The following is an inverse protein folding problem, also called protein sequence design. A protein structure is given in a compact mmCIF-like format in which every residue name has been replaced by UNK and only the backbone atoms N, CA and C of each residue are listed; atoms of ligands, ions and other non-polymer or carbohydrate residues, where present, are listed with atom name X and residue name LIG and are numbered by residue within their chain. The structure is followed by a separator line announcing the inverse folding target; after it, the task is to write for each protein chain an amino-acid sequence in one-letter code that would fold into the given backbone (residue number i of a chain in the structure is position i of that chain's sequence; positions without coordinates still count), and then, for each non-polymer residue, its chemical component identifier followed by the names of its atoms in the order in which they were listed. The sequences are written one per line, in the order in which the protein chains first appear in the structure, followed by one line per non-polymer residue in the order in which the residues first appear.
data_IF_528825724927
#
_entry.id   IF_528825724927
#
_cell.length_a   1.000
_cell.length_b   1.000
_cell.length_c   1.000
_cell.angle_alpha   90.00
_cell.angle_beta   90.00
_cell.angle_gamma   90.00
#
_symmetry.space_group_name_H-M   'P 1'
#
loop_
_entity.id
_entity.type
_entity.pdbx_description
1 polymer ?
#
# COMPACT_ATOMS: atom_id res chain seq x y z
N UNK A 1 -29.70 5.53 -11.59
CA UNK A 1 -28.65 6.20 -10.30
C UNK A 1 -27.95 5.95 -9.30
N UNK A 2 -26.76 5.30 -10.14
CA UNK A 2 -25.71 4.49 -9.64
C UNK A 2 -24.48 4.83 -10.22
N UNK A 3 -24.13 5.88 -10.92
CA UNK A 3 -22.74 5.93 -11.47
C UNK A 3 -21.83 6.99 -11.03
N UNK A 4 -22.85 7.74 -10.11
CA UNK A 4 -22.11 9.35 -9.79
C UNK A 4 -21.90 8.60 -7.78
N UNK A 5 -22.19 7.95 -7.54
CA UNK A 5 -21.29 7.35 -5.98
C UNK A 5 -19.85 7.10 -6.24
N UNK A 6 -19.45 6.45 -7.10
CA UNK A 6 -18.42 5.54 -7.79
C UNK A 6 -17.46 6.90 -7.80
N UNK A 7 -18.18 8.26 -8.52
CA UNK A 7 -16.88 9.11 -9.04
C UNK A 7 -16.61 9.88 -7.87
N UNK A 8 -17.36 10.20 -7.19
CA UNK A 8 -17.34 10.91 -5.63
C UNK A 8 -15.84 10.66 -4.78
N UNK A 9 -16.60 8.93 -4.82
CA UNK A 9 -15.34 8.13 -3.88
C UNK A 9 -13.97 7.99 -4.52
N UNK A 10 -13.49 7.87 -5.41
CA UNK A 10 -12.64 8.13 -6.28
C UNK A 10 -11.89 9.84 -6.08
N UNK A 11 -12.49 10.69 -6.12
CA UNK A 11 -12.41 12.16 -5.76
C UNK A 11 -11.91 12.57 -4.70
N UNK A 12 -12.94 11.62 -3.33
CA UNK A 12 -12.17 11.87 -2.18
C UNK A 12 -10.65 11.36 -1.83
N UNK A 13 -10.30 9.73 -2.83
CA UNK A 13 -9.45 9.15 -2.38
C UNK A 13 -8.43 9.90 -2.69
N UNK A 14 -8.21 10.47 -4.26
CA UNK A 14 -7.12 11.35 -4.80
C UNK A 14 -7.12 12.77 -3.90
N UNK A 15 -8.00 13.28 -3.70
CA UNK A 15 -7.70 14.71 -2.71
C UNK A 15 -7.01 14.02 -1.64
N UNK A 16 -7.36 13.23 -0.27
CA UNK A 16 -6.40 12.98 0.25
C UNK A 16 -5.37 12.66 0.11
N UNK A 17 -4.80 11.63 -0.49
CA UNK A 17 -3.83 10.76 -1.31
C UNK A 17 -2.61 12.55 -1.45
N UNK A 18 -3.52 13.51 -2.11
CA UNK A 18 -2.98 14.06 -2.47
C UNK A 18 -2.16 15.42 -1.14
N UNK A 19 -3.24 15.66 -0.37
CA UNK A 19 -2.92 16.27 0.89
C UNK A 19 -1.80 15.43 2.12
N UNK A 20 -1.68 14.32 1.70
CA UNK A 20 -1.05 13.19 2.28
C UNK A 20 0.36 13.76 1.58
N UNK A 21 0.34 13.52 0.90
CA UNK A 21 1.66 14.20 -0.08
C UNK A 21 2.57 15.25 0.41
N UNK A 22 1.45 16.38 0.32
CA UNK A 22 1.81 17.67 0.63
C UNK A 22 2.36 17.78 1.71
N UNK A 23 1.36 17.16 3.34
CA UNK A 23 2.05 17.29 4.62
C UNK A 23 3.54 16.56 5.05
N UNK A 24 3.67 15.37 3.63
CA UNK A 24 5.27 15.03 3.88
C UNK A 24 5.89 15.99 3.42
N UNK A 25 5.75 16.38 2.40
CA UNK A 25 6.34 17.22 1.29
C UNK A 25 7.06 18.78 2.87
N UNK A 26 6.11 19.06 2.89
CA UNK A 26 6.14 20.77 3.48
C UNK A 26 6.73 19.86 4.99
N UNK A 27 6.68 18.97 5.78
CA UNK A 27 6.69 18.56 7.11
C UNK A 27 8.65 18.09 6.51
N UNK A 28 9.28 17.88 6.08
CA UNK A 28 10.13 17.65 5.40
C UNK A 28 11.05 19.04 4.98
N UNK A 29 10.77 19.74 4.62
CA UNK A 29 11.33 20.68 3.75
C UNK A 29 10.99 22.17 5.28
N UNK A 30 10.55 21.79 6.32
CA UNK A 30 10.42 22.72 7.32
C UNK A 30 11.31 22.23 8.29
N UNK A 31 11.51 20.62 8.31
CA UNK A 31 12.33 20.05 9.31
C UNK A 31 13.76 20.65 8.78
N UNK A 32 14.40 20.59 6.84
CA UNK A 32 15.50 21.01 6.61
C UNK A 32 15.67 22.00 7.45
N UNK A 33 14.57 22.98 6.68
CA UNK A 33 15.13 25.11 7.61
C UNK A 33 15.52 24.79 8.94
N UNK A 34 14.54 24.13 9.59
CA UNK A 34 15.21 24.32 11.67
C UNK A 34 16.69 24.02 11.19
N UNK A 35 16.90 22.72 10.39
CA UNK A 35 18.10 21.84 10.73
C UNK A 35 18.82 22.78 10.02
N UNK A 36 18.90 23.43 9.22
CA UNK A 36 20.12 24.95 8.48
C UNK A 36 19.93 25.97 9.05
N UNK A 37 18.89 25.96 9.89
CA UNK A 37 18.99 27.32 10.75
C UNK A 37 19.39 27.12 11.72
N UNK A 38 19.84 25.74 12.63
CA UNK A 38 20.68 25.50 13.97
C UNK A 38 21.65 25.59 13.70
N UNK A 39 22.21 24.51 12.16
CA UNK A 39 23.82 24.56 12.07
C UNK A 39 24.12 25.91 11.97
N UNK A 40 23.41 26.65 10.89
CA UNK A 40 23.78 28.35 11.45
C UNK A 40 23.98 29.05 12.60
N UNK A 41 23.65 29.05 13.18
CA UNK A 41 23.06 29.60 15.09
C UNK A 41 23.99 28.96 15.78
N UNK A 42 24.24 28.00 15.48
CA UNK A 42 24.96 27.39 16.54
C UNK A 42 24.47 26.76 17.91
N UNK A 43 23.44 27.10 17.99
CA UNK A 43 22.23 26.84 19.38
C UNK A 43 20.91 26.09 18.86
N UNK A 44 21.30 25.19 19.74
CA UNK A 44 20.30 23.83 19.38
C UNK A 44 19.41 23.90 20.81
N UNK A 45 18.25 25.37 20.74
CA UNK A 45 17.57 24.83 21.84
C UNK A 45 16.42 23.94 21.72
N UNK A 46 15.77 23.90 23.43
CA UNK A 46 15.07 22.35 23.11
C UNK A 46 13.58 22.29 22.70
N UNK A 47 13.35 23.43 22.50
CA UNK A 47 11.72 24.11 21.41
C UNK A 47 12.12 24.11 20.00
N UNK A 48 13.55 24.13 19.46
CA UNK A 48 13.35 23.76 18.12
C UNK A 48 13.96 22.25 17.80
N UNK A 49 14.42 21.65 18.69
CA UNK A 49 14.38 20.15 18.79
C UNK A 49 13.00 19.36 19.33
N UNK A 50 12.09 19.79 19.84
CA UNK A 50 10.70 19.90 19.89
C UNK A 50 10.01 19.72 18.78
N UNK A 51 10.43 20.87 17.87
CA UNK A 51 9.42 21.71 16.97
C UNK A 51 9.87 20.65 15.30
N UNK A 52 11.27 20.25 15.31
CA UNK A 52 12.03 19.30 14.72
C UNK A 52 11.15 17.63 14.51
N UNK A 53 11.33 16.87 16.18
CA UNK A 53 10.87 15.88 16.10
C UNK A 53 9.40 16.06 15.88
N UNK A 54 8.40 16.98 15.92
CA UNK A 54 7.02 16.82 15.93
C UNK A 54 6.72 17.30 14.94
N UNK A 55 7.97 17.57 13.64
CA UNK A 55 7.34 17.56 11.91
C UNK A 55 7.81 16.02 11.23
N UNK A 56 8.71 15.82 12.10
CA UNK A 56 9.22 14.22 11.55
C UNK A 56 8.63 13.45 11.69
N UNK A 57 8.12 13.14 13.35
CA UNK A 57 6.68 12.65 13.83
C UNK A 57 5.56 12.73 12.62
N UNK A 58 5.01 13.78 12.00
CA UNK A 58 3.91 14.21 10.84
C UNK A 58 4.26 13.69 9.83
N UNK A 59 6.03 13.67 9.54
CA UNK A 59 5.71 13.37 8.01
C UNK A 59 6.02 11.32 8.06
N UNK A 60 6.58 11.17 9.30
CA UNK A 60 6.60 9.85 9.28
C UNK A 60 5.21 8.85 8.99
N UNK A 61 4.52 9.80 10.00
CA UNK A 61 2.98 8.74 10.58
C UNK A 61 2.41 9.31 8.94
N UNK A 62 2.53 10.31 7.97
CA UNK A 62 1.74 10.61 6.79
C UNK A 62 2.10 9.67 6.18
N UNK A 63 3.57 9.00 6.54
CA UNK A 63 3.86 7.84 5.04
C UNK A 63 3.26 6.20 5.66
N UNK A 64 2.75 6.39 6.61
CA UNK A 64 2.30 5.33 7.41
C UNK A 64 0.71 5.23 6.45
N UNK A 65 -0.02 5.99 6.74
CA UNK A 65 -1.40 6.33 6.32
C UNK A 65 -1.50 6.43 4.75
N UNK A 66 -0.37 6.86 3.90
CA UNK A 66 -0.65 6.70 2.64
C UNK A 66 0.00 4.91 2.12
N UNK A 67 0.26 4.30 2.99
CA UNK A 67 -0.02 3.02 3.27
C UNK A 67 -1.07 2.17 3.61
N UNK A 68 -2.12 2.74 4.36
CA UNK A 68 -3.19 2.17 4.96
C UNK A 68 -3.84 2.66 3.67
N UNK A 69 -3.92 4.08 3.17
CA UNK A 69 -4.98 4.40 1.96
C UNK A 69 -4.67 3.28 0.64
N UNK A 70 -3.19 2.76 0.70
CA UNK A 70 -3.28 1.81 -0.75
C UNK A 70 -4.10 0.74 -0.91
N UNK A 71 -4.56 0.05 0.77
CA UNK A 71 -5.26 -0.66 0.46
C UNK A 71 -7.06 -0.66 0.01
N UNK A 72 -7.10 0.59 0.08
CA UNK A 72 -8.53 1.25 0.71
C UNK A 72 -9.71 0.53 -0.87
N UNK A 73 -9.23 0.61 -1.55
CA UNK A 73 -10.24 -0.06 -3.05
C UNK A 73 -10.19 -1.25 -3.26
N UNK A 74 -9.90 -2.42 -2.15
CA UNK A 74 -9.91 -3.82 -1.65
C UNK A 74 -11.21 -3.98 -0.92
N UNK A 75 -11.20 -5.07 -1.06
CA UNK A 75 -12.09 -6.11 0.28
C UNK A 75 -11.83 -6.02 1.60
N UNK A 76 -10.46 -5.87 1.86
CA UNK A 76 -9.44 -5.76 2.77
C UNK A 76 -9.28 -4.35 3.07
N UNK A 77 -10.04 -3.38 3.03
CA UNK A 77 -10.34 -1.96 3.73
C UNK A 77 -9.99 -1.66 4.82
N UNK A 78 -11.05 -2.67 5.98
CA UNK A 78 -10.94 -2.42 7.51
C UNK A 78 -9.57 -2.36 7.94
N UNK A 79 -8.61 -3.46 7.36
CA UNK A 79 -7.22 -2.76 7.50
C UNK A 79 -6.82 -1.62 7.71
N UNK A 80 -7.19 -1.23 6.49
CA UNK A 80 -6.75 0.13 6.04
C UNK A 80 -7.19 1.33 7.28
N UNK A 81 -8.84 1.57 7.59
CA UNK A 81 -8.96 1.94 8.50
C UNK A 81 -8.12 1.57 10.25
N UNK A 82 -8.26 0.76 10.45
CA UNK A 82 -7.84 -0.06 11.69
C UNK A 82 -6.45 1.02 11.88
N UNK A 83 -5.27 1.03 10.41
CA UNK A 83 -3.96 1.16 10.54
C UNK A 83 -4.19 2.65 10.57
N UNK A 84 -5.04 3.66 9.94
CA UNK A 84 -5.23 4.89 9.81
C UNK A 84 -5.59 5.26 11.30
N UNK A 85 -6.28 4.78 12.11
CA UNK A 85 -6.78 4.63 13.83
C UNK A 85 -5.46 4.61 14.81
N UNK A 86 -5.23 3.47 14.17
CA UNK A 86 -3.66 2.98 14.99
C UNK A 86 -2.61 3.92 15.06
N UNK A 87 -2.18 4.18 13.34
CA UNK A 87 -1.33 5.37 13.69
C UNK A 87 -1.83 7.07 13.94
N UNK A 88 -2.84 7.62 13.80
CA UNK A 88 -3.23 8.30 14.37
C UNK A 88 -3.44 8.88 16.06
N UNK A 89 -3.54 7.47 16.93
CA UNK A 89 -3.44 7.21 18.40
C UNK A 89 -1.60 7.55 18.35
N UNK A 90 -0.90 6.66 17.87
CA UNK A 90 0.99 6.99 17.51
C UNK A 90 1.23 8.18 17.53
N UNK A 91 0.54 8.80 16.55
CA UNK A 91 1.48 10.64 16.56
C UNK A 91 0.72 10.98 17.45
N UNK A 92 -0.44 11.06 17.89
CA UNK A 92 -0.78 12.02 19.41
C UNK A 92 -0.28 11.50 20.57
N UNK A 93 0.37 10.57 20.69
CA UNK A 93 1.20 9.83 22.00
C UNK A 93 2.87 10.12 21.61
N UNK A 94 3.39 10.61 20.39
CA UNK A 94 4.14 10.79 20.57
C UNK A 94 4.72 12.76 20.57
N UNK A 95 3.25 13.07 19.95
CA UNK A 95 2.89 14.59 20.18
C UNK A 95 3.10 14.90 21.46
N UNK A 96 2.31 14.42 22.58
CA UNK A 96 2.02 14.36 23.86
C UNK A 96 3.17 14.52 24.82
N UNK A 97 4.51 13.23 24.02
CA UNK A 97 5.74 12.75 24.62
C UNK A 97 7.24 13.99 24.09
N UNK A 98 6.51 14.13 22.73
CA UNK A 98 7.74 15.50 22.68
C UNK A 98 7.80 16.68 23.68
N UNK A 99 6.27 17.18 23.39
CA UNK A 99 6.01 18.24 24.25
C UNK A 99 5.59 18.27 25.68
N UNK A 100 6.10 17.00 26.51
CA UNK A 100 6.01 16.55 28.03
C UNK A 100 7.66 17.45 28.07
N UNK A 101 7.08 18.02 29.55
CA UNK A 101 8.54 18.57 30.57
C UNK A 101 9.90 17.84 30.70
N UNK A 102 10.77 17.75 29.92
CA UNK A 102 11.98 16.81 29.69
C UNK A 102 12.74 16.88 31.22
N UNK A 103 12.59 18.21 31.47
CA UNK A 103 13.31 18.45 32.87
C UNK A 103 12.99 17.49 33.80
N UNK A 104 12.01 17.20 33.81
CA UNK A 104 11.26 16.59 35.22
C UNK A 104 11.16 15.04 35.12
N UNK A 105 11.26 14.56 33.87
CA UNK A 105 10.58 13.79 33.33
C UNK A 105 12.32 12.63 33.38
N UNK A 106 13.28 13.33 33.34
CA UNK A 106 14.69 12.99 33.09
C UNK A 106 15.85 12.42 34.66
N UNK A 107 15.44 12.96 35.13
CA UNK A 107 15.24 12.75 36.76
C UNK A 107 14.50 11.53 37.89
N UNK A 108 13.49 12.00 37.27
CA UNK A 108 12.33 10.95 38.02
C UNK A 108 11.45 10.52 37.11
N UNK A 109 11.16 9.69 35.76
CA UNK A 109 10.26 9.41 35.38
C UNK A 109 8.76 9.32 35.73
N UNK A 110 7.71 10.52 36.13
CA UNK A 110 6.53 9.82 36.61
C UNK A 110 5.70 8.15 35.83
N UNK A 111 5.19 7.29 36.68
CA UNK A 111 4.88 6.36 36.26
C UNK A 111 3.46 6.89 34.76
N UNK A 112 2.90 8.27 34.74
CA UNK A 112 2.13 8.16 33.49
C UNK A 112 3.36 8.30 32.41
N UNK A 113 4.32 9.52 32.49
CA UNK A 113 5.06 9.33 31.24
C UNK A 113 5.90 7.58 31.27
N UNK A 114 6.10 7.17 31.70
CA UNK A 114 6.43 5.70 31.28
C UNK A 114 5.04 5.08 30.72
N UNK A 115 4.09 5.15 31.23
CA UNK A 115 3.11 4.18 30.64
C UNK A 115 2.47 5.14 29.28
N UNK A 116 2.68 6.85 28.82
CA UNK A 116 2.43 6.82 27.78
C UNK A 116 3.71 6.65 26.95
N UNK A 117 5.04 6.29 27.19
CA UNK A 117 6.13 5.80 26.42
C UNK A 117 5.86 4.38 25.97
N UNK A 118 5.45 3.46 26.92
CA UNK A 118 4.84 1.92 26.43
C UNK A 118 3.48 2.00 25.36
N UNK A 119 2.39 2.84 25.51
CA UNK A 119 1.65 3.00 25.07
C UNK A 119 1.58 3.61 23.30
N UNK A 120 3.00 4.86 23.32
CA UNK A 120 3.45 5.29 22.50
C UNK A 120 4.43 3.89 21.90
N UNK A 121 5.26 3.33 22.05
CA UNK A 121 6.14 2.24 21.82
C UNK A 121 5.10 1.13 20.81
N UNK A 122 3.91 0.73 21.37
CA UNK A 122 3.21 0.13 21.48
C UNK A 122 2.28 0.11 19.95
N UNK A 123 1.73 1.05 20.12
CA UNK A 123 1.13 2.26 19.07
C UNK A 123 1.83 2.11 17.57
N UNK A 124 2.67 2.54 17.69
CA UNK A 124 3.69 2.38 16.53
C UNK A 124 3.98 1.43 16.13
N UNK A 125 4.68 0.44 17.20
CA UNK A 125 4.60 -0.77 16.59
C UNK A 125 3.48 -1.37 15.51
N UNK A 126 2.30 -1.22 16.05
CA UNK A 126 1.46 -1.83 15.74
C UNK A 126 0.99 -1.19 14.28
N UNK A 127 0.94 -0.27 14.17
CA UNK A 127 0.61 1.02 13.43
C UNK A 127 1.75 0.41 12.00
N UNK A 128 3.50 0.18 12.19
CA UNK A 128 3.89 0.16 11.20
C UNK A 128 4.03 -1.26 11.10
N UNK A 129 3.60 -2.35 11.58
CA UNK A 129 3.32 -3.82 11.35
C UNK A 129 1.69 -3.60 10.41
N UNK A 130 0.85 -3.14 10.96
CA UNK A 130 -0.20 -3.08 9.80
C UNK A 130 0.13 -2.37 8.70
N UNK A 131 1.01 -1.58 8.36
CA UNK A 131 1.44 -0.51 7.06
C UNK A 131 2.16 -1.34 6.14
N UNK A 132 2.97 -2.53 6.79
CA UNK A 132 4.03 -3.16 6.32
C UNK A 132 3.04 -4.56 5.76
N UNK A 133 2.28 -5.21 6.33
CA UNK A 133 0.86 -5.84 6.15
C UNK A 133 0.14 -5.43 4.78
N UNK A 134 0.19 -4.60 4.88
CA UNK A 134 -1.30 -3.47 3.98
C UNK A 134 -0.04 -3.61 2.77
N UNK A 135 0.96 -3.15 2.74
CA UNK A 135 1.93 -3.26 1.55
C UNK A 135 1.98 -4.37 0.85
N UNK A 136 2.44 -5.19 2.09
CA UNK A 136 2.07 -7.02 1.41
C UNK A 136 1.20 -7.48 0.86
N UNK A 137 -0.53 -6.85 1.40
CA UNK A 137 -1.45 -7.42 0.51
C UNK A 137 -1.64 -7.03 -0.76
N UNK A 138 -0.74 -5.71 -1.19
CA UNK A 138 -1.04 -5.76 -2.43
C UNK A 138 -0.64 -6.12 -3.75
N UNK A 139 0.31 -7.57 -2.92
CA UNK A 139 0.73 -8.33 -3.73
C UNK A 139 -0.33 -10.00 -4.05
N UNK A 140 -1.70 -9.54 -3.48
CA UNK A 140 -2.73 -10.76 -3.37
C UNK A 140 -3.17 -11.14 -4.32
N UNK A 141 -3.21 -10.33 -5.57
CA UNK A 141 -3.73 -10.36 -6.83
C UNK A 141 -2.75 -11.33 -7.51
N UNK A 142 -1.30 -11.94 -7.22
CA UNK A 142 -0.70 -12.58 -8.15
C UNK A 142 -1.33 -14.24 -8.05
N UNK A 143 -1.33 -14.40 -9.68
CA UNK A 143 -1.85 -15.80 -10.54
C UNK A 143 -1.71 -16.90 -9.95
N UNK A 144 -0.07 -16.43 -9.80
CA UNK A 144 0.69 -17.39 -9.13
C UNK A 144 0.36 -18.34 -7.67
N UNK A 145 0.07 -19.47 -7.38
CA UNK A 145 -0.23 -19.80 -6.20
C UNK A 145 0.69 -19.82 -5.33
N UNK A 146 2.13 -20.07 -5.29
CA UNK A 146 3.04 -20.32 -4.81
C UNK A 146 3.35 -18.67 -4.23
N UNK A 147 3.08 -17.74 -4.47
CA UNK A 147 3.56 -16.75 -4.05
C UNK A 147 2.38 -16.14 -3.15
N UNK A 148 0.83 -16.60 -3.23
CA UNK A 148 -0.09 -16.56 -2.53
C UNK A 148 0.50 -17.00 -1.49
N UNK A 149 0.92 -18.30 -1.23
CA UNK A 149 1.73 -19.45 -0.15
C UNK A 149 2.61 -18.11 0.43
N UNK A 150 3.32 -18.01 -0.26
CA UNK A 150 4.82 -16.68 0.22
C UNK A 150 4.02 -15.93 0.92
N UNK A 151 2.93 -15.24 0.40
CA UNK A 151 2.46 -13.97 1.02
C UNK A 151 1.58 -14.26 2.61
N UNK A 152 1.21 -15.50 2.25
CA UNK A 152 0.66 -15.97 3.72
C UNK A 152 1.28 -16.01 4.77
N UNK A 153 3.07 -16.63 4.55
CA UNK A 153 3.65 -16.54 5.20
C UNK A 153 4.72 -15.75 6.29
N UNK A 154 4.47 -14.42 5.25
CA UNK A 154 4.74 -12.89 5.17
C UNK A 154 4.48 -12.44 6.38
N UNK A 155 2.92 -12.93 5.84
CA UNK A 155 2.04 -11.82 6.64
C UNK A 155 2.13 -12.94 8.07
N UNK A 156 2.12 -13.78 8.36
CA UNK A 156 2.11 -14.76 9.26
C UNK A 156 3.48 -13.94 10.17
N UNK A 157 4.57 -13.86 9.55
CA UNK A 157 6.07 -13.20 10.21
C UNK A 157 5.61 -12.14 10.60
N UNK A 158 5.09 -11.01 9.83
CA UNK A 158 4.71 -9.53 10.25
C UNK A 158 4.06 -9.01 11.33
N UNK A 159 3.23 -10.31 11.51
CA UNK A 159 2.38 -10.83 12.68
C UNK A 159 3.24 -10.91 13.84
N UNK A 160 3.84 -12.21 14.22
CA UNK A 160 4.50 -12.76 15.09
C UNK A 160 5.77 -11.71 15.66
N UNK A 161 6.10 -10.84 14.61
CA UNK A 161 7.33 -9.70 15.18
C UNK A 161 6.16 -8.84 16.24
N UNK A 162 5.43 -8.25 16.42
CA UNK A 162 4.70 -7.19 17.05
C UNK A 162 4.21 -8.05 18.51
N UNK A 163 4.10 -9.23 18.05
CA UNK A 163 3.64 -10.65 19.08
C UNK A 163 4.61 -10.63 20.32
N UNK A 164 5.83 -10.52 19.93
CA UNK A 164 7.26 -10.90 20.23
C UNK A 164 7.66 -9.67 21.71
N UNK A 165 7.91 -8.34 20.03
CA UNK A 165 8.02 -6.94 21.57
C UNK A 165 7.57 -7.01 22.40
N UNK A 166 6.08 -6.68 22.02
CA UNK A 166 4.98 -6.10 22.79
C UNK A 166 5.17 -6.46 24.37
N UNK A 167 5.16 -7.83 24.56
CA UNK A 167 5.29 -8.30 25.58
C UNK A 167 6.94 -7.71 26.74
N UNK A 168 7.69 -7.56 25.69
CA UNK A 168 9.16 -6.59 26.42
C UNK A 168 8.67 -5.69 26.71
N UNK A 169 7.87 -4.69 25.90
CA UNK A 169 7.66 -2.93 26.27
C UNK A 169 6.90 -3.23 27.44
N UNK A 170 5.88 -3.96 27.30
CA UNK A 170 4.79 -3.91 28.31
C UNK A 170 5.54 -4.26 30.25
N UNK A 171 6.54 -5.11 29.56
CA UNK A 171 7.08 -5.73 31.40
C UNK A 171 8.35 -4.56 31.37
N UNK A 172 8.96 -3.77 30.96
CA UNK A 172 10.07 -3.12 30.75
C UNK A 172 11.22 -3.86 30.97
N UNK A 173 11.08 -4.90 29.96
CA UNK A 173 12.64 -6.13 29.84
C UNK A 173 12.54 -6.64 30.81
N UNK A 174 11.64 -7.35 31.82
CA UNK A 174 11.77 -8.40 32.65
C UNK A 174 11.12 -9.74 32.10
N UNK A 175 10.41 -9.66 30.80
CA UNK A 175 10.04 -10.72 30.11
C UNK A 175 10.91 -10.42 28.69
N UNK A 176 11.65 -11.75 28.38
CA UNK A 176 11.34 -13.69 28.76
C UNK A 176 12.48 -13.67 30.71
N UNK A 177 11.62 -14.49 30.76
CA UNK A 177 13.04 -14.98 32.02
C UNK A 177 13.93 -15.25 32.03
N UNK A 178 14.96 -14.58 32.85
CA UNK A 178 16.50 -15.09 32.22
C UNK A 178 17.21 -16.31 31.74
N UNK A 179 15.94 -17.46 32.47
CA UNK A 179 16.35 -19.03 31.99
C UNK A 179 15.63 -19.11 30.32
N UNK A 180 14.91 -18.48 29.69
CA UNK A 180 14.75 -18.51 28.81
C UNK A 180 15.30 -17.21 27.15
N UNK A 181 16.00 -16.58 28.34
CA UNK A 181 16.12 -15.16 27.10
C UNK A 181 16.94 -15.58 25.78
N UNK A 182 18.43 -16.33 26.08
CA UNK A 182 18.90 -16.55 25.01
C UNK A 182 17.75 -17.40 23.63
N UNK A 183 17.36 -18.32 24.10
CA UNK A 183 16.56 -18.58 22.99
C UNK A 183 15.77 -17.99 22.42
N UNK A 184 14.95 -16.94 23.34
CA UNK A 184 13.64 -16.38 23.11
C UNK A 184 14.42 -14.96 22.02
N UNK A 185 15.61 -14.33 22.22
CA UNK A 185 16.25 -13.64 20.95
C UNK A 185 16.90 -14.16 19.60
N UNK A 186 17.63 -15.53 20.08
CA UNK A 186 17.86 -16.17 18.75
C UNK A 186 16.56 -16.28 17.52
N UNK A 187 14.91 -16.69 18.64
CA UNK A 187 14.66 -17.60 17.91
C UNK A 187 13.79 -15.74 17.12
N UNK A 188 13.58 -14.76 17.99
CA UNK A 188 13.26 -13.18 17.68
C UNK A 188 14.38 -13.13 16.36
N UNK A 189 15.89 -13.10 16.25
CA UNK A 189 16.43 -13.05 15.29
C UNK A 189 16.34 -14.18 13.96
N UNK A 190 15.71 -14.77 14.22
CA UNK A 190 15.16 -15.83 13.19
C UNK A 190 14.15 -15.42 12.01
N UNK A 191 13.02 -15.01 13.31
CA UNK A 191 11.70 -14.59 12.92
C UNK A 191 11.87 -13.13 12.00
N UNK A 192 12.88 -12.35 12.73
CA UNK A 192 13.42 -11.03 11.58
C UNK A 192 13.82 -11.16 10.33
N UNK A 193 14.91 -11.82 10.44
CA UNK A 193 15.69 -12.35 9.40
C UNK A 193 14.57 -12.86 8.19
N UNK A 194 13.59 -13.78 8.58
CA UNK A 194 12.93 -14.40 7.53
C UNK A 194 11.79 -13.50 7.10
N UNK A 195 11.66 -12.80 7.96
CA UNK A 195 10.78 -11.22 7.77
C UNK A 195 10.98 -10.50 6.72
N UNK A 196 12.38 -10.18 6.87
CA UNK A 196 13.10 -9.58 6.30
C UNK A 196 13.51 -10.22 4.50
N UNK A 197 13.62 -11.32 4.53
CA UNK A 197 13.93 -12.05 3.14
C UNK A 197 12.18 -11.69 2.68
N UNK A 198 11.80 -12.05 3.16
CA UNK A 198 9.83 -12.26 2.74
C UNK A 198 9.50 -11.09 2.11
N UNK A 199 10.13 -9.73 2.71
CA UNK A 199 9.73 -8.21 2.73
C UNK A 199 10.16 -8.14 0.89
N UNK A 200 11.61 -8.64 1.06
CA UNK A 200 12.18 -8.24 -0.36
C UNK A 200 12.35 -8.92 -1.63
N UNK A 201 12.03 -10.86 -1.45
CA UNK A 201 11.79 -11.67 -1.86
C UNK A 201 10.64 -11.69 -2.59
N UNK A 202 9.53 -10.96 -2.17
CA UNK A 202 8.03 -11.24 -2.68
C UNK A 202 7.89 -10.54 -3.93
N UNK A 203 8.24 -8.70 -3.71
CA UNK A 203 8.24 -7.50 -4.56
C UNK A 203 9.03 -8.35 -5.78
N UNK A 204 10.41 -8.61 -5.35
CA UNK A 204 10.93 -8.56 -6.58
C UNK A 204 10.98 -9.53 -7.60
N UNK A 205 10.42 -10.85 -7.06
CA UNK A 205 9.72 -12.41 -7.98
C UNK A 205 8.75 -11.82 -8.04
N UNK A 206 7.53 -10.86 -7.77
CA UNK A 206 6.45 -10.48 -8.40
C UNK A 206 6.64 -10.05 -9.77
N UNK A 207 7.80 -8.89 -9.32
CA UNK A 207 8.10 -8.12 -10.18
C UNK A 207 8.98 -8.68 -11.79
N UNK A 208 9.61 -9.77 -11.55
CA UNK A 208 10.28 -10.52 -12.37
C UNK A 208 9.37 -10.86 -13.28
N UNK A 209 8.38 -11.99 -12.50
CA UNK A 209 7.61 -12.47 -13.30
C UNK A 209 6.12 -12.23 -13.83
N UNK A 210 5.96 -10.58 -13.44
CA UNK A 210 5.18 -9.71 -14.32
C UNK A 210 6.31 -8.91 -15.66
N UNK A 211 7.58 -8.91 -15.57
CA UNK A 211 8.55 -8.48 -16.25
C UNK A 211 8.28 -9.32 -17.73
N UNK A 212 8.39 -10.97 -17.48
CA UNK A 212 8.69 -11.68 -18.30
C UNK A 212 7.57 -12.26 -18.74
N UNK A 213 6.12 -12.48 -18.32
CA UNK A 213 5.40 -12.28 -19.17
C UNK A 213 4.85 -11.44 -20.23
N UNK A 214 5.42 -10.11 -20.01
CA UNK A 214 5.23 -8.97 -20.67
C UNK A 214 6.34 -8.64 -22.00
N UNK A 215 7.61 -9.71 -21.82
CA UNK A 215 8.22 -10.59 -23.22
C UNK A 215 7.43 -11.39 -23.82
N UNK A 216 6.37 -12.60 -23.12
CA UNK A 216 5.97 -13.69 -23.98
C UNK A 216 4.63 -13.40 -24.55
N UNK A 217 3.82 -11.80 -24.43
CA UNK A 217 3.34 -11.78 -25.06
C UNK A 217 3.52 -11.45 -26.45
N UNK A 218 3.79 -11.56 -27.69
CA UNK A 218 4.09 -11.14 -28.80
C UNK A 218 3.83 -9.95 -29.10
N UNK A 219 4.46 -9.28 -29.19
CA UNK A 219 3.97 -8.07 -30.30
C UNK A 219 3.42 -7.74 -30.79
N UNK A 220 1.68 -7.52 -30.04
CA UNK A 220 0.36 -7.06 -30.71
C UNK A 220 0.74 -6.29 -31.72
N UNK A 221 0.78 -6.80 -33.26
CA UNK A 221 1.08 -6.04 -34.28
C UNK A 221 0.71 -4.48 -33.59
N UNK A 222 1.49 -3.57 -33.93
CA UNK A 222 1.20 -2.46 -33.48
C UNK A 222 0.19 -1.58 -34.12
N UNK A 223 -0.58 -1.39 -33.82
CA UNK A 223 -1.84 -0.72 -34.82
C UNK A 223 -1.59 0.17 -35.89
N UNK A 224 -1.27 0.01 -37.17
CA UNK A 224 -0.93 0.03 -38.19
C UNK A 224 -1.95 1.28 -38.42
N UNK A 225 -1.57 2.31 -38.30
CA UNK A 225 -2.60 3.40 -38.61
C UNK A 225 -3.73 2.99 -39.25
N UNK A 226 -4.65 3.17 -39.09
CA UNK A 226 -5.94 3.16 -39.86
C UNK A 226 -6.04 2.71 -41.11
N UNK A 227 -6.21 0.88 -41.22
CA UNK A 227 -6.29 0.40 -42.10
C UNK A 227 -7.28 -0.44 -41.49
N UNK A 228 -8.44 -0.09 -42.18
CA UNK A 228 -9.55 -1.15 -42.07
C UNK A 228 -9.43 -2.46 -41.04
N UNK A 229 -9.88 -2.32 -39.68
CA UNK A 229 -9.90 -4.15 -39.25
C UNK A 229 -11.15 -4.48 -40.31
N UNK A 230 -9.94 -5.41 -41.04
CA UNK A 230 -10.72 -6.67 -41.40
C UNK A 230 -11.15 -7.54 -40.67
N UNK A 231 -12.46 -7.43 -39.73
CA UNK A 231 -12.90 -9.18 -39.45
C UNK A 231 -13.28 -10.20 -39.97
N UNK A 232 -12.06 -11.10 -40.56
CA UNK A 232 -13.01 -12.11 -41.01
C UNK A 232 -13.61 -13.33 -40.31
N UNK A 233 -15.31 -12.96 -40.86
CA UNK A 233 -16.13 -13.96 -40.09
C UNK A 233 -16.92 -15.10 -40.79
N UNK A 234 -16.25 -16.10 -40.48
CA UNK A 234 -16.24 -17.49 -41.16
C UNK A 234 -17.89 -18.00 -41.02
N UNK A 235 -19.06 -17.96 -41.83
CA UNK A 235 -19.94 -17.96 -41.88
C UNK A 235 -20.17 -19.70 -42.17
N UNK A 236 -21.09 -20.45 -41.95
CA UNK A 236 -21.10 -22.05 -42.08
C UNK A 236 -22.94 -22.45 -42.26
N UNK A 237 -23.02 -23.33 -42.92
CA UNK A 237 -23.97 -23.93 -43.44
C UNK A 237 -25.24 -22.65 -44.10
N UNK A 238 -26.71 -22.00 -43.19
CA UNK A 238 -27.69 -22.15 -43.46
C UNK A 238 -27.10 -20.59 -43.53
N UNK A 239 -26.39 -19.57 -42.97
CA UNK A 239 -26.39 -17.97 -42.78
C UNK A 239 -25.28 -18.23 -44.11
N UNK A 240 -24.15 -18.58 -44.48
CA UNK A 240 -23.59 -18.59 -45.75
C UNK A 240 -24.33 -18.36 -46.96
N UNK A 241 -25.23 -19.68 -47.31
CA UNK A 241 -25.84 -19.92 -48.21
C UNK A 241 -26.94 -18.51 -48.55
N UNK A 242 -27.77 -17.82 -47.04
CA UNK A 242 -28.34 -16.61 -46.91
C UNK A 242 -27.68 -15.73 -47.53
N UNK A 243 -26.88 -15.40 -47.00
CA UNK A 243 -25.78 -14.29 -47.00
C UNK A 243 -25.69 -13.84 -48.73
N UNK A 244 -24.68 -15.53 -49.27
CA UNK A 244 -24.71 -15.57 -51.09
C UNK A 244 -25.85 -15.02 -51.77
N UNK A 245 -27.01 -15.97 -51.42
CA UNK A 245 -28.33 -15.54 -52.21
C UNK A 245 -28.83 -14.01 -51.81
N UNK A 246 -28.24 -13.06 -50.76
CA UNK A 246 -28.52 -11.89 -50.50
C UNK A 246 -27.98 -11.24 -51.24
N UNK A 247 -26.81 -11.65 -51.49
CA UNK A 247 -25.49 -10.77 -52.15
C UNK A 247 -25.62 -10.61 -53.77
N UNK A 248 -26.32 -11.77 -54.45
CA UNK A 248 -27.03 -11.73 -55.71
C UNK A 248 -28.21 -11.39 -56.15
N UNK A 249 -29.13 -11.39 -55.28
CA UNK A 249 -30.28 -10.80 -55.37
C UNK A 249 -29.95 -8.68 -55.45
N UNK A 250 -28.87 -8.35 -54.81
CA UNK A 250 -28.50 -7.15 -54.31
C UNK A 250 -27.57 -6.83 -55.48
N UNK A 251 -26.92 -7.40 -56.66
CA UNK A 251 -25.40 -6.81 -56.89
C UNK A 251 -24.66 -6.74 -55.60
N UNK A 252 -24.25 -6.75 -54.44
CA UNK A 252 -23.93 -6.49 -53.78
C UNK A 252 -22.61 -7.82 -53.28
N UNK A 253 -21.58 -7.19 -52.71
CA UNK A 253 -20.40 -8.43 -52.51
C UNK A 253 -20.87 -8.50 -51.01
N UNK A 254 -20.75 -10.00 -51.00
CA UNK A 254 -21.05 -11.35 -49.84
C UNK A 254 -20.28 -10.13 -47.93
N UNK A 255 -19.59 -9.40 -48.39
CA UNK A 255 -18.89 -8.13 -47.32
C UNK A 255 -19.72 -7.10 -46.80
N UNK A 256 -20.31 -6.35 -48.18
CA UNK A 256 -20.92 -5.35 -48.21
C UNK A 256 -22.67 -6.10 -47.50
N UNK A 257 -23.16 -6.79 -47.67
CA UNK A 257 -24.01 -7.43 -47.26
C UNK A 257 -23.93 -7.75 -45.39
N UNK A 258 -23.20 -8.30 -45.06
CA UNK A 258 -22.37 -8.84 -43.94
C UNK A 258 -22.84 -7.05 -42.97
N UNK A 259 -21.89 -6.27 -43.50
CA UNK A 259 -21.31 -5.15 -42.92
C UNK A 259 -23.05 -4.26 -43.28
N UNK A 260 -24.12 -4.17 -44.14
CA UNK A 260 -25.17 -3.64 -43.85
C UNK A 260 -25.97 -4.19 -42.11
N UNK A 261 -25.54 -5.58 -42.77
CA UNK A 261 -26.70 -6.20 -41.47
C UNK A 261 -25.96 -6.01 -39.89
N UNK A 262 -24.83 -5.87 -39.86
CA UNK A 262 -24.34 -5.45 -38.58
C UNK A 262 -24.28 -3.73 -38.19
N UNK A 263 -24.73 -3.10 -39.40
CA UNK A 263 -24.66 -1.54 -38.95
C UNK A 263 -26.30 -1.71 -38.70
N UNK A 264 -27.21 -2.45 -39.11
CA UNK A 264 -28.58 -2.05 -38.91
C UNK A 264 -29.08 -2.86 -37.63
N UNK A 265 -28.01 -3.59 -36.90
CA UNK A 265 -28.56 -4.49 -35.81
C UNK A 265 -28.19 -3.35 -34.89
N UNK A 266 -27.05 -2.80 -35.28
CA UNK A 266 -26.72 -1.47 -34.24
C UNK A 266 -27.23 0.10 -33.76
N UNK A 267 -28.35 -0.12 -34.68
CA UNK A 267 -29.58 1.27 -34.95
C UNK A 267 -30.29 0.73 -33.99
N UNK A 268 -30.63 -0.27 -33.51
CA UNK A 268 -31.39 -0.95 -32.26
C UNK A 268 -31.28 -1.26 -30.60
#
# INVERSE_FOLDING_TARGET
MSTTRVSDSERTIKGVRRIAIWTVIVSLVFTALIGIYTIVSGDFGETQGKVMLTTLAVAGFSILALCHLAVFGRDVKIFGWVGIGTSGVALGLAATLIWWNWSDSMYQPSDLYLNLTKSFAVSALVAVSLAHANLMLLLQNSPLRWIRTALSVALVLITIVPTLVIPVILTDGTFPPMSFQDVYWRFFGVVLILDALATIALPVTTLIVRSQRKHDIPPSVAPHAASSATISVALSGVNAAWVKKRATETGATADQVVTALVASARKK
#
